data_IF_135800607078
#
_entry.id   IF_135800607078
#
_cell.length_a   1.000
_cell.length_b   1.000
_cell.length_c   1.000
_cell.angle_alpha   90.00
_cell.angle_beta   90.00
_cell.angle_gamma   90.00
#
_symmetry.space_group_name_H-M   'P 1'
#
loop_
_entity.id
_entity.type
_entity.pdbx_description
1 polymer ?
#
# COMPACT_ATOMS: atom_id res chain seq x y z
N UNK A 1 58.29 13.94 51.67
CA UNK A 1 57.44 14.91 51.00
C UNK A 1 56.09 15.13 50.47
N UNK A 2 54.96 14.48 51.38
CA UNK A 2 54.95 16.13 52.46
C UNK A 2 54.76 17.30 51.39
N UNK A 3 53.38 17.86 50.77
CA UNK A 3 52.61 18.99 50.68
C UNK A 3 51.26 18.46 50.87
N UNK A 4 50.20 18.42 51.75
CA UNK A 4 49.30 19.26 52.68
C UNK A 4 49.31 20.51 51.81
N UNK A 5 47.84 20.77 51.88
CA UNK A 5 46.93 22.19 51.54
C UNK A 5 46.84 22.89 50.45
N UNK A 6 45.04 22.92 49.88
CA UNK A 6 44.15 23.42 50.92
C UNK A 6 43.14 23.79 49.94
N UNK A 7 41.52 23.53 50.03
CA UNK A 7 40.50 24.14 50.18
C UNK A 7 40.25 25.01 49.89
N UNK A 8 39.46 25.15 48.77
CA UNK A 8 38.12 26.41 48.63
C UNK A 8 37.53 25.88 47.61
N UNK A 9 36.30 25.82 48.48
CA UNK A 9 34.86 25.09 48.59
C UNK A 9 34.30 26.54 47.72
N UNK A 10 33.73 25.99 46.32
CA UNK A 10 32.36 27.64 45.93
C UNK A 10 31.67 26.91 45.75
N UNK A 11 29.92 27.06 46.23
CA UNK A 11 29.29 26.29 46.17
C UNK A 11 28.58 27.41 44.64
N UNK A 12 28.49 26.31 43.63
CA UNK A 12 27.35 27.66 42.46
C UNK A 12 26.30 26.47 42.45
N UNK A 13 25.42 26.53 42.99
CA UNK A 13 23.64 26.35 42.48
C UNK A 13 23.66 26.96 41.01
N UNK A 14 23.65 25.80 40.09
CA UNK A 14 23.33 26.51 38.34
C UNK A 14 22.92 25.13 38.08
N UNK A 15 21.93 25.26 38.15
CA UNK A 15 20.35 24.46 37.29
C UNK A 15 20.76 23.03 36.46
N UNK A 16 20.74 22.65 37.37
CA UNK A 16 19.93 20.61 36.64
C UNK A 16 19.34 21.15 35.40
N UNK A 17 19.04 20.93 34.20
CA UNK A 17 17.99 21.08 33.15
C UNK A 17 16.97 20.05 33.32
N UNK A 18 15.77 20.40 34.17
CA UNK A 18 14.80 19.68 34.51
C UNK A 18 13.92 19.71 33.30
N UNK A 19 14.22 17.75 33.14
CA UNK A 19 13.71 17.25 31.76
C UNK A 19 11.70 18.10 31.78
N UNK A 20 11.70 18.68 30.70
CA UNK A 20 10.31 19.58 30.27
C UNK A 20 10.57 18.68 28.99
N UNK A 21 9.74 17.01 29.75
CA UNK A 21 8.58 16.61 28.42
C UNK A 21 7.33 17.12 28.46
N UNK A 22 7.11 17.56 27.31
CA UNK A 22 5.71 18.74 27.38
C UNK A 22 4.88 17.60 27.99
N UNK A 23 4.02 17.48 28.68
CA UNK A 23 2.85 17.40 29.51
C UNK A 23 2.34 16.54 28.30
N UNK A 24 1.74 15.16 28.62
CA UNK A 24 0.85 14.23 27.82
C UNK A 24 -0.04 15.24 28.42
N UNK A 25 -0.94 15.66 27.17
CA UNK A 25 -2.68 16.02 26.84
C UNK A 25 -3.01 14.99 27.25
N UNK A 26 -4.21 14.73 28.31
CA UNK A 26 -5.33 13.54 27.49
C UNK A 26 -5.86 14.35 26.68
N UNK A 27 -5.38 13.62 25.14
CA UNK A 27 -6.40 14.02 24.43
C UNK A 27 -7.54 13.23 24.58
N UNK A 28 -8.55 14.06 24.89
CA UNK A 28 -10.05 13.59 25.37
C UNK A 28 -10.32 12.41 23.93
N UNK A 29 -10.59 11.72 24.12
CA UNK A 29 -11.76 10.64 23.06
C UNK A 29 -12.60 11.41 22.80
N UNK A 30 -12.84 12.42 21.82
CA UNK A 30 -13.78 13.35 21.44
C UNK A 30 -14.78 12.03 20.81
N UNK A 31 -14.95 10.94 21.76
CA UNK A 31 -16.53 10.45 21.06
C UNK A 31 -17.26 11.63 20.51
N UNK A 32 -17.06 11.60 19.39
CA UNK A 32 -18.22 12.40 18.18
C UNK A 32 -18.47 10.64 17.44
N UNK A 33 -19.49 10.09 17.97
CA UNK A 33 -19.94 8.83 17.45
C UNK A 33 -20.89 9.34 15.88
N UNK A 34 -19.09 8.94 14.95
CA UNK A 34 -19.85 9.03 13.61
C UNK A 34 -19.70 7.40 13.09
N UNK A 35 -20.41 7.10 13.64
CA UNK A 35 -21.02 5.61 13.29
C UNK A 35 -22.39 5.82 12.23
N UNK A 36 -21.73 6.40 11.00
CA UNK A 36 -22.60 6.53 9.52
C UNK A 36 -21.98 6.86 8.40
N UNK A 37 -20.62 6.94 8.11
CA UNK A 37 -20.65 6.60 6.64
C UNK A 37 -19.86 5.56 6.16
N UNK A 38 -20.73 5.00 5.67
CA UNK A 38 -20.56 3.52 5.15
C UNK A 38 -19.39 3.36 4.27
N UNK A 39 -18.32 2.91 4.82
CA UNK A 39 -17.32 2.79 4.24
C UNK A 39 -17.49 1.63 3.22
N UNK A 40 -17.63 1.58 1.75
CA UNK A 40 -18.20 0.34 1.21
C UNK A 40 -17.57 -1.03 1.79
N UNK A 41 -17.70 -2.06 1.91
CA UNK A 41 -16.85 -3.47 2.00
C UNK A 41 -16.04 -3.54 1.49
N UNK A 42 -15.95 -2.66 0.62
CA UNK A 42 -13.99 -2.70 -0.32
C UNK A 42 -13.18 -1.88 0.13
N UNK A 43 -13.20 -1.17 1.00
CA UNK A 43 -11.94 -0.26 1.62
C UNK A 43 -11.36 -1.78 2.78
N UNK A 44 -11.77 -2.55 3.43
CA UNK A 44 -11.01 -3.33 4.45
C UNK A 44 -10.35 -4.50 3.73
N UNK A 45 -10.82 -4.65 2.51
CA UNK A 45 -9.90 -5.86 2.25
C UNK A 45 -8.99 -5.48 1.57
N UNK A 46 -7.43 -6.73 2.27
CA UNK A 46 -6.20 -6.14 2.21
C UNK A 46 -6.03 -6.56 0.46
N UNK A 47 -6.59 -6.97 -0.39
CA UNK A 47 -6.79 -7.01 -1.79
C UNK A 47 -6.62 -5.46 -2.66
N UNK A 48 -8.18 -4.87 -1.94
CA UNK A 48 -7.79 -3.69 -2.19
C UNK A 48 -7.22 -2.37 -2.10
N UNK A 49 -6.76 -2.32 -1.18
CA UNK A 49 -4.83 -2.16 -0.45
C UNK A 49 -3.96 -2.10 -1.18
N UNK A 50 -3.71 -3.38 -1.42
CA UNK A 50 -2.44 -3.63 -2.33
C UNK A 50 -3.07 -2.82 -4.04
N UNK A 51 -3.70 -2.88 -3.87
CA UNK A 51 -4.43 -2.68 -5.50
C UNK A 51 -4.23 -1.42 -5.50
N UNK A 52 -5.07 -0.50 -4.81
CA UNK A 52 -4.75 1.06 -4.50
C UNK A 52 -3.13 1.49 -4.59
N UNK A 53 -2.24 0.50 -3.66
CA UNK A 53 -1.04 1.16 -3.84
C UNK A 53 -0.26 0.65 -5.07
N UNK A 54 -0.30 -0.36 -5.74
CA UNK A 54 0.09 -0.74 -6.98
C UNK A 54 0.05 0.28 -7.88
N UNK A 55 -0.96 0.61 -8.29
CA UNK A 55 -1.79 1.67 -9.60
C UNK A 55 -1.76 3.38 -8.53
N UNK A 56 -1.58 3.45 -7.56
CA UNK A 56 -0.99 4.77 -7.29
C UNK A 56 0.90 5.19 -8.15
N UNK A 57 1.66 4.41 -7.09
CA UNK A 57 2.56 3.62 -8.68
C UNK A 57 3.38 3.82 -9.49
N UNK A 58 2.11 2.99 -10.45
CA UNK A 58 1.88 2.98 -11.87
C UNK A 58 1.42 4.01 -12.34
N UNK A 59 0.37 4.51 -11.96
CA UNK A 59 0.33 5.98 -11.88
C UNK A 59 1.16 7.50 -11.92
N UNK A 60 1.95 7.79 -10.70
CA UNK A 60 3.44 8.40 -10.94
C UNK A 60 4.29 8.39 -11.64
N UNK A 61 4.36 6.84 -12.13
CA UNK A 61 5.52 6.10 -12.83
C UNK A 61 4.70 6.55 -14.65
N UNK A 62 3.45 6.52 -14.93
CA UNK A 62 2.91 6.67 -16.11
C UNK A 62 3.03 5.43 -16.85
N UNK A 63 3.08 4.00 -16.64
CA UNK A 63 2.78 2.84 -16.65
C UNK A 63 1.53 1.94 -16.35
N UNK A 64 0.44 2.81 -16.65
CA UNK A 64 -1.07 2.67 -16.17
C UNK A 64 -1.33 1.55 -17.32
N UNK A 65 -1.17 1.94 -18.58
CA UNK A 65 -1.66 0.66 -19.23
C UNK A 65 -0.89 -0.71 -19.74
N UNK A 66 0.27 -0.24 -19.21
CA UNK A 66 1.27 -1.85 -19.11
C UNK A 66 0.56 -2.57 -17.72
N UNK A 67 0.33 -2.09 -16.77
CA UNK A 67 -0.05 -3.20 -15.80
C UNK A 67 -1.13 -3.52 -16.15
N UNK A 68 -2.43 -2.53 -16.60
CA UNK A 68 -3.28 -3.51 -16.78
C UNK A 68 -3.37 -4.59 -17.93
N UNK A 69 -2.37 -4.56 -18.91
CA UNK A 69 -2.14 -5.57 -19.87
C UNK A 69 -1.37 -6.63 -18.92
N UNK A 70 -0.38 -6.35 -18.16
CA UNK A 70 0.42 -7.49 -17.45
C UNK A 70 -0.55 -8.20 -16.72
N UNK A 71 -1.69 -7.24 -15.98
CA UNK A 71 -2.64 -8.02 -14.88
C UNK A 71 -3.48 -9.06 -15.43
N UNK A 72 -4.09 -8.59 -17.00
CA UNK A 72 -5.11 -9.06 -17.56
C UNK A 72 -4.15 -10.92 -17.85
N UNK A 73 -2.94 -10.73 -18.59
CA UNK A 73 -1.95 -11.58 -18.27
C UNK A 73 -1.51 -12.59 -17.48
N UNK A 74 -1.28 -11.99 -16.22
CA UNK A 74 -1.41 -12.56 -15.28
C UNK A 74 -2.62 -13.52 -14.85
N UNK A 75 -3.82 -12.86 -14.93
CA UNK A 75 -5.15 -13.56 -14.49
C UNK A 75 -5.61 -15.05 -15.49
N UNK A 76 -5.25 -14.38 -16.52
CA UNK A 76 -5.92 -15.68 -17.73
C UNK A 76 -3.99 -17.09 -17.34
N UNK A 77 -3.14 -16.47 -16.88
CA UNK A 77 -2.33 -17.51 -16.52
C UNK A 77 -2.97 -18.16 -14.87
N UNK A 78 -3.49 -17.74 -14.34
CA UNK A 78 -4.03 -17.82 -12.61
C UNK A 78 -4.97 -19.06 -13.24
N UNK A 79 -6.39 -18.46 -14.02
CA UNK A 79 -7.11 -19.04 -14.37
C UNK A 79 -6.74 -20.52 -14.94
N UNK A 80 -6.03 -20.34 -16.11
CA UNK A 80 -5.23 -21.55 -16.74
C UNK A 80 -5.13 -22.58 -15.58
N UNK A 81 -4.05 -22.35 -14.71
CA UNK A 81 -3.28 -22.92 -13.82
C UNK A 81 -4.83 -23.63 -12.69
N UNK A 82 -5.18 -22.98 -12.51
CA UNK A 82 -6.39 -23.49 -11.51
C UNK A 82 -6.88 -24.38 -12.02
N UNK A 83 -7.57 -24.44 -12.73
CA UNK A 83 -7.80 -25.43 -14.00
C UNK A 83 -7.12 -26.65 -13.94
N UNK A 84 -5.71 -26.50 -13.41
CA UNK A 84 -4.97 -27.95 -13.34
C UNK A 84 -4.59 -28.61 -12.16
N UNK A 85 -5.24 -28.28 -10.58
CA UNK A 85 -5.50 -27.88 -9.46
C UNK A 85 -3.64 -27.90 -8.55
N UNK A 86 -3.76 -28.21 -7.47
CA UNK A 86 -3.08 -27.69 -6.64
C UNK A 86 -2.10 -27.49 -6.27
N UNK A 87 -0.99 -27.89 -7.67
CA UNK A 87 0.24 -27.65 -7.69
C UNK A 87 0.94 -26.16 -8.39
N UNK A 88 -0.16 -25.28 -7.88
CA UNK A 88 -0.43 -23.51 -8.61
C UNK A 88 1.04 -22.69 -8.26
N UNK A 89 1.70 -22.98 -7.26
CA UNK A 89 2.38 -21.81 -5.84
C UNK A 89 3.87 -21.48 -7.18
N UNK A 90 4.32 -22.90 -7.74
CA UNK A 90 5.43 -22.57 -8.43
C UNK A 90 5.19 -22.14 -9.89
N UNK A 91 4.30 -22.81 -10.42
CA UNK A 91 4.02 -22.25 -12.04
C UNK A 91 3.49 -20.49 -12.06
N UNK A 92 2.65 -20.16 -10.84
CA UNK A 92 2.81 -18.42 -11.04
C UNK A 92 3.48 -17.87 -10.64
N UNK A 93 4.46 -17.89 -9.85
CA UNK A 93 6.24 -17.04 -9.91
C UNK A 93 6.70 -17.55 -11.23
N UNK A 94 6.40 -18.86 -11.44
CA UNK A 94 7.37 -18.58 -12.40
C UNK A 94 7.23 -18.11 -14.13
N UNK A 95 5.93 -18.31 -14.54
CA UNK A 95 5.09 -17.30 -15.62
C UNK A 95 5.85 -15.54 -15.21
N UNK A 96 5.42 -15.48 -14.32
CA UNK A 96 6.08 -13.94 -13.79
C UNK A 96 7.34 -13.49 -14.07
N UNK A 97 8.36 -14.69 -13.58
CA UNK A 97 9.73 -14.52 -13.57
C UNK A 97 10.39 -15.07 -14.86
N UNK A 98 9.42 -15.60 -15.51
CA UNK A 98 10.25 -16.23 -16.93
C UNK A 98 10.03 -15.16 -18.12
N UNK A 99 8.66 -15.58 -17.81
CA UNK A 99 7.64 -14.39 -18.78
C UNK A 99 8.17 -12.75 -18.85
N UNK A 100 9.62 -12.22 -19.02
CA UNK A 100 10.30 -10.96 -18.82
C UNK A 100 9.05 -9.92 -19.30
N UNK A 101 8.87 -8.93 -18.70
CA UNK A 101 8.25 -7.89 -18.94
C UNK A 101 7.02 -7.53 -18.22
N UNK A 102 7.04 -8.05 -17.10
CA UNK A 102 5.78 -7.37 -16.15
C UNK A 102 6.56 -6.14 -15.76
N UNK A 103 5.63 -4.95 -15.17
CA UNK A 103 5.97 -4.40 -14.10
C UNK A 103 6.52 -4.67 -13.13
N UNK A 104 7.84 -4.02 -12.66
CA UNK A 104 8.89 -4.48 -11.25
C UNK A 104 8.18 -4.87 -9.86
N UNK A 105 6.82 -3.83 -9.80
CA UNK A 105 6.42 -3.90 -8.64
C UNK A 105 5.53 -4.38 -8.35
N UNK A 106 4.64 -5.29 -9.60
CA UNK A 106 3.74 -6.21 -9.22
C UNK A 106 4.06 -7.66 -9.28
N UNK A 107 5.96 -7.74 -10.26
CA UNK A 107 6.87 -9.12 -9.48
C UNK A 107 7.16 -9.18 -8.34
N UNK A 108 7.51 -8.19 -7.68
CA UNK A 108 7.56 -7.54 -6.59
C UNK A 108 6.77 -8.53 -5.10
N UNK A 109 5.20 -7.71 -5.71
CA UNK A 109 4.54 -7.90 -4.86
C UNK A 109 3.69 -9.38 -4.99
N UNK A 110 3.90 -10.11 -6.41
CA UNK A 110 3.45 -11.65 -6.82
C UNK A 110 4.84 -12.41 -5.97
N UNK A 111 5.87 -11.95 -5.78
CA UNK A 111 6.81 -13.11 -5.16
C UNK A 111 6.54 -12.99 -3.67
N UNK A 112 5.98 -11.92 -2.96
CA UNK A 112 5.70 -11.42 -2.07
C UNK A 112 4.74 -12.40 -1.18
N UNK A 113 3.44 -12.10 -2.06
CA UNK A 113 2.43 -13.16 -1.40
C UNK A 113 2.48 -15.16 -1.52
N UNK A 114 3.36 -14.91 -2.76
CA UNK A 114 3.60 -16.40 -3.06
C UNK A 114 4.12 -17.10 -1.98
N UNK A 115 5.46 -16.39 -0.91
CA UNK A 115 5.99 -16.57 -0.10
C UNK A 115 5.84 -16.57 0.86
N UNK A 116 4.71 -15.66 1.21
CA UNK A 116 3.62 -15.56 2.72
C UNK A 116 2.67 -16.78 1.95
N UNK A 117 2.41 -17.55 1.38
CA UNK A 117 1.59 -18.68 0.83
C UNK A 117 0.16 -18.08 0.81
N UNK A 118 -0.27 -16.66 0.32
CA UNK A 118 -1.29 -16.18 -0.19
C UNK A 118 -1.64 -15.90 -1.80
N UNK A 119 -1.76 -17.15 -1.99
CA UNK A 119 -1.72 -16.96 -3.41
C UNK A 119 -3.43 -16.78 -3.68
N UNK A 120 -4.31 -17.11 -2.83
CA UNK A 120 -5.73 -16.71 -2.92
C UNK A 120 -5.38 -14.93 -3.39
N UNK A 121 -4.91 -14.63 -2.35
CA UNK A 121 -4.94 -13.27 -2.33
C UNK A 121 -3.94 -12.56 -3.85
N UNK A 122 -3.35 -13.22 -4.41
CA UNK A 122 -2.92 -12.45 -5.84
C UNK A 122 -3.96 -12.33 -6.67
N UNK A 123 -4.74 -13.73 -6.63
CA UNK A 123 -6.11 -13.52 -7.70
C UNK A 123 -6.68 -12.31 -7.51
N UNK A 124 -7.45 -12.18 -5.75
CA UNK A 124 -8.39 -11.47 -5.39
C UNK A 124 -7.51 -9.67 -5.93
N UNK A 125 -6.35 -9.50 -5.59
CA UNK A 125 -5.40 -7.92 -5.93
C UNK A 125 -5.42 -8.22 -7.39
N UNK A 126 -5.09 -9.00 -8.10
CA UNK A 126 -5.26 -8.90 -9.91
C UNK A 126 -6.86 -8.67 -10.27
N UNK A 127 -7.78 -9.01 -9.67
CA UNK A 127 -9.27 -8.63 -10.22
C UNK A 127 -9.02 -7.60 -9.37
N UNK A 128 -9.35 -7.02 -8.43
CA UNK A 128 -9.25 -5.62 -8.31
C UNK A 128 -8.40 -4.05 -8.66
N UNK A 129 -7.75 -4.65 -9.07
CA UNK A 129 -6.52 -3.68 -10.19
C UNK A 129 -7.53 -3.99 -11.31
N UNK A 130 -8.00 -4.78 -11.82
CA UNK A 130 -8.87 -5.01 -13.07
C UNK A 130 -10.10 -4.04 -13.33
N UNK A 131 -10.50 -4.10 -11.89
CA UNK A 131 -11.84 -3.55 -11.67
C UNK A 131 -11.61 -1.92 -11.65
N UNK A 132 -10.70 -1.51 -10.84
CA UNK A 132 -10.07 -0.28 -10.28
C UNK A 132 -9.51 0.69 -11.69
N UNK A 133 -8.96 -0.50 -13.00
CA UNK A 133 -9.08 0.59 -13.96
C UNK A 133 -10.04 0.55 -15.18
N UNK A 134 -10.98 -0.28 -14.57
CA UNK A 134 -12.09 -0.22 -15.50
C UNK A 134 -12.73 1.04 -15.06
N UNK A 135 -13.11 1.00 -13.66
CA UNK A 135 -14.19 2.51 -13.12
C UNK A 135 -13.40 3.30 -13.27
N UNK A 136 -11.95 3.45 -13.49
CA UNK A 136 -11.19 4.75 -14.09
C UNK A 136 -11.47 5.18 -15.29
N UNK A 137 -11.87 4.37 -16.27
CA UNK A 137 -12.13 4.70 -17.31
C UNK A 137 -13.73 4.73 -17.65
N UNK A 138 -14.22 4.11 -16.99
CA UNK A 138 -15.88 4.56 -16.96
C UNK A 138 -16.19 6.25 -16.47
N UNK A 139 -15.29 6.76 -15.42
CA UNK A 139 -15.65 7.87 -14.59
C UNK A 139 -14.54 8.86 -15.89
N UNK A 140 -13.56 8.72 -16.43
CA UNK A 140 -13.37 9.24 -17.94
C UNK A 140 -14.31 10.17 -18.36
N UNK A 141 -14.86 8.72 -19.47
CA UNK A 141 -15.97 8.67 -20.11
C UNK A 141 -16.89 9.72 -19.65
N UNK A 142 -17.82 9.42 -18.14
CA UNK A 142 -18.67 10.68 -17.53
C UNK A 142 -18.41 11.90 -17.65
N UNK A 143 -16.90 12.22 -17.23
CA UNK A 143 -16.54 13.74 -17.27
C UNK A 143 -16.79 14.16 -18.47
N UNK A 144 -16.17 13.75 -19.70
CA UNK A 144 -15.91 14.10 -21.15
C UNK A 144 -17.52 14.30 -21.59
N UNK A 145 -18.23 13.57 -21.06
CA UNK A 145 -19.63 13.72 -21.92
C UNK A 145 -20.37 15.12 -20.84
N UNK A 146 -20.21 15.03 -19.67
CA UNK A 146 -20.60 16.08 -18.98
C UNK A 146 -20.56 17.44 -19.50
N UNK A 147 -18.99 17.14 -19.61
CA UNK A 147 -18.21 18.53 -20.39
C UNK A 147 -18.38 18.97 -21.37
N UNK A 148 -18.56 17.96 -22.44
CA UNK A 148 -19.38 18.21 -23.79
C UNK A 148 -21.29 18.81 -23.61
N UNK A 149 -21.69 18.59 -22.28
CA UNK A 149 -22.93 19.18 -22.65
C UNK A 149 -23.27 20.21 -22.00
N UNK A 150 -22.24 20.87 -21.10
CA UNK A 150 -21.96 22.32 -20.97
C UNK A 150 -21.71 23.20 -21.93
N UNK A 151 -21.23 22.74 -22.83
CA UNK A 151 -20.95 23.54 -24.12
C UNK A 151 -21.93 24.19 -24.99
N UNK A 152 -23.63 23.69 -24.80
CA UNK A 152 -24.29 24.12 -25.95
C UNK A 152 -25.52 24.82 -25.05
#
# INVERSE_FOLDING_TARGET
MMRKGSGLVLSADAVKPQSTYPAKLPLRPSSSSLSHLYLPPRCAAASTGYAAALLDVACCDGVLDFIERDVRQLLRGLRAIQALGERAKGKVVRRVSEGGGFYRNLVVLVRMLVAKGKTRLVEEVMEEIGRICEEMRGTHAVVMRANAKMEQ
#
